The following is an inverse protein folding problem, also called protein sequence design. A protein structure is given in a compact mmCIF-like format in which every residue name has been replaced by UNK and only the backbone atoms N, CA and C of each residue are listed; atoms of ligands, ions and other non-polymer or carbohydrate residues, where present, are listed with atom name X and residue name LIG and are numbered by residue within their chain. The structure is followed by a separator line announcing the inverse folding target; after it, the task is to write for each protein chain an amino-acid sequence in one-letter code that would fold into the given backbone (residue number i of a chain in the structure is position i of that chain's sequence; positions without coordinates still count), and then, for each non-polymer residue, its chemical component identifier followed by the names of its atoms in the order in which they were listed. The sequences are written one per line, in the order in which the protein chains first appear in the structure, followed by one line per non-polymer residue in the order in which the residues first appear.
data_IF_508783041011
#
_entry.id   IF_508783041011
#
_cell.length_a   1.000
_cell.length_b   1.000
_cell.length_c   1.000
_cell.angle_alpha   90.00
_cell.angle_beta   90.00
_cell.angle_gamma   90.00
#
_symmetry.space_group_name_H-M   'P 1'
#
loop_
_entity.id
_entity.type
_entity.pdbx_description
1 polymer ?
#
# COMPACT_ATOMS: atom_id res chain seq x y z
N UNK A 1 42.95 7.49 -16.33
CA UNK A 1 42.54 7.47 -15.15
C UNK A 1 41.37 7.35 -15.19
N UNK A 2 40.77 5.98 -15.16
CA UNK A 2 39.24 6.03 -15.57
C UNK A 2 38.63 6.04 -13.65
N UNK A 3 37.71 6.94 -13.93
CA UNK A 3 37.39 7.01 -12.74
C UNK A 3 36.13 6.72 -12.92
N UNK A 4 36.17 5.18 -11.57
CA UNK A 4 35.56 4.09 -11.70
C UNK A 4 34.63 4.84 -10.46
N UNK A 5 33.33 5.25 -11.14
CA UNK A 5 32.20 5.69 -9.85
C UNK A 5 31.38 4.73 -9.34
N UNK A 6 31.86 4.50 -8.32
CA UNK A 6 31.09 3.44 -7.45
C UNK A 6 30.16 4.12 -7.07
N UNK A 7 28.65 4.28 -7.97
CA UNK A 7 26.81 4.55 -7.88
C UNK A 7 26.79 3.87 -7.00
N UNK A 8 26.75 3.76 -5.45
CA UNK A 8 26.24 3.08 -4.54
C UNK A 8 24.71 3.09 -4.81
N UNK A 9 24.23 2.08 -4.69
CA UNK A 9 22.57 1.41 -4.27
C UNK A 9 21.57 2.09 -3.71
N UNK A 10 22.26 3.31 -2.47
CA UNK A 10 21.59 3.74 -2.22
C UNK A 10 20.46 4.13 -2.21
N UNK A 11 19.39 4.23 -3.34
CA UNK A 11 18.46 4.57 -3.75
C UNK A 11 17.41 2.90 -3.57
N UNK A 12 18.26 1.91 -3.84
CA UNK A 12 16.98 0.87 -3.19
C UNK A 12 17.26 0.60 -1.87
N UNK A 13 18.18 1.24 -1.01
CA UNK A 13 17.97 1.10 0.33
C UNK A 13 17.09 2.25 0.75
N UNK A 14 17.37 3.58 0.21
CA UNK A 14 15.85 4.38 0.68
C UNK A 14 14.76 3.94 0.69
N UNK A 15 14.51 3.26 -0.84
CA UNK A 15 13.05 2.36 -1.40
C UNK A 15 12.80 1.72 -0.44
N UNK A 16 13.67 0.85 0.10
CA UNK A 16 13.01 -0.13 1.26
C UNK A 16 12.89 0.81 3.07
N UNK A 17 13.22 1.77 2.90
CA UNK A 17 13.25 2.40 4.28
C UNK A 17 11.56 3.03 4.39
N UNK A 18 11.62 3.42 2.60
CA UNK A 18 10.24 3.84 2.42
C UNK A 18 9.04 2.91 2.67
N UNK A 19 9.03 1.69 2.21
CA UNK A 19 8.56 0.66 2.55
C UNK A 19 7.95 0.50 3.97
N UNK A 20 9.23 0.25 4.71
CA UNK A 20 8.95 -0.12 5.94
C UNK A 20 8.09 1.24 6.56
N UNK A 21 8.87 1.93 6.52
CA UNK A 21 8.12 4.04 6.59
C UNK A 21 6.60 3.63 6.59
N UNK A 22 5.98 3.08 5.34
CA UNK A 22 4.56 3.37 5.10
C UNK A 22 3.85 1.93 5.66
N UNK A 23 4.36 0.75 6.07
CA UNK A 23 3.93 0.01 7.04
C UNK A 23 3.48 0.01 8.40
N UNK A 24 4.44 0.98 8.96
CA UNK A 24 4.74 1.74 10.12
C UNK A 24 3.71 2.79 10.41
N UNK A 25 3.97 3.45 9.61
CA UNK A 25 2.78 4.53 9.38
C UNK A 25 1.15 4.01 9.10
N UNK A 26 1.12 2.90 8.46
CA UNK A 26 0.09 2.41 8.18
C UNK A 26 -0.49 1.74 9.03
N UNK A 27 0.07 1.20 10.35
CA UNK A 27 -0.16 -0.07 10.99
C UNK A 27 -0.70 1.24 12.08
N UNK A 28 0.28 2.30 12.74
CA UNK A 28 -0.38 3.62 13.19
C UNK A 28 -1.69 3.97 13.04
N UNK A 29 -1.43 4.68 11.57
CA UNK A 29 -3.24 5.12 11.50
C UNK A 29 -4.10 4.29 11.84
N UNK A 30 -4.15 2.78 11.22
CA UNK A 30 -5.12 1.94 11.64
C UNK A 30 -5.82 1.66 13.48
N UNK A 31 -4.84 1.57 13.70
CA UNK A 31 -4.49 1.50 15.62
C UNK A 31 -4.47 2.55 16.45
N UNK A 32 -4.73 3.78 15.54
CA UNK A 32 -4.64 5.03 16.00
C UNK A 32 -6.08 5.36 17.16
N UNK A 33 -7.03 5.41 16.39
CA UNK A 33 -8.63 5.96 16.47
C UNK A 33 -9.31 4.55 17.25
N UNK A 34 -8.65 3.23 17.05
CA UNK A 34 -9.60 2.37 17.76
C UNK A 34 -9.98 1.86 16.50
N UNK A 35 -10.50 0.36 16.71
CA UNK A 35 -10.85 -0.37 15.66
C UNK A 35 -12.49 0.27 15.11
N UNK A 36 -12.58 0.72 14.09
CA UNK A 36 -13.68 1.31 13.41
C UNK A 36 -14.68 0.14 13.52
N UNK A 37 -15.82 0.88 13.80
CA UNK A 37 -17.12 0.15 13.76
C UNK A 37 -17.79 -0.30 12.06
N UNK A 38 -18.67 -1.59 11.89
CA UNK A 38 -18.70 -2.21 10.45
C UNK A 38 -19.81 -1.32 10.14
N UNK A 39 -20.30 -0.92 9.21
CA UNK A 39 -21.02 -0.24 8.25
C UNK A 39 -22.98 -0.85 8.89
N UNK A 40 -22.73 -2.33 9.60
CA UNK A 40 -24.04 -3.07 10.06
C UNK A 40 -24.24 -2.66 11.36
N UNK A 41 -23.45 -2.10 12.07
CA UNK A 41 -23.49 -1.41 13.48
C UNK A 41 -24.30 -0.52 13.79
N UNK A 42 -24.84 -0.16 14.30
CA UNK A 42 -25.77 1.23 14.80
C UNK A 42 -25.54 2.57 14.55
N UNK A 43 -26.17 3.21 13.76
CA UNK A 43 -25.88 4.51 13.63
C UNK A 43 -25.12 5.08 14.89
N UNK A 44 -25.99 5.32 15.85
CA UNK A 44 -25.55 5.84 17.30
C UNK A 44 -23.87 5.36 17.54
N UNK A 45 -23.80 4.12 17.35
CA UNK A 45 -22.29 3.29 17.59
C UNK A 45 -21.28 4.41 16.68
N UNK A 46 -21.66 4.09 15.42
CA UNK A 46 -21.01 4.86 14.50
C UNK A 46 -20.75 6.26 14.49
N UNK A 47 -21.71 7.10 14.53
CA UNK A 47 -21.90 8.86 14.99
C UNK A 47 -20.81 9.13 16.32
N UNK A 48 -21.04 7.99 17.58
CA UNK A 48 -20.40 8.53 18.59
C UNK A 48 -18.43 7.87 18.57
N UNK A 49 -18.40 6.62 17.70
CA UNK A 49 -17.35 7.08 17.61
C UNK A 49 -16.46 7.94 16.77
N UNK A 50 -17.06 8.02 15.60
CA UNK A 50 -16.61 9.34 15.02
C UNK A 50 -16.56 10.73 15.79
N UNK A 51 -17.60 10.62 16.52
CA UNK A 51 -16.95 11.82 17.64
C UNK A 51 -15.88 11.74 18.76
N UNK A 52 -15.89 10.71 19.38
CA UNK A 52 -15.24 10.15 20.60
C UNK A 52 -13.74 10.21 19.88
N UNK A 53 -13.38 9.67 18.85
CA UNK A 53 -12.11 9.54 17.98
C UNK A 53 -11.63 10.44 17.09
N UNK A 54 -12.67 11.96 16.94
CA UNK A 54 -12.47 12.83 16.11
C UNK A 54 -10.42 13.30 16.15
N UNK A 55 -9.96 13.18 17.04
CA UNK A 55 -8.54 14.04 16.90
C UNK A 55 -7.86 12.54 16.42
N UNK A 56 -8.13 11.44 16.61
CA UNK A 56 -7.30 10.57 16.35
C UNK A 56 -7.42 10.13 14.88
N UNK A 57 -8.73 10.60 14.23
CA UNK A 57 -8.99 10.34 12.72
C UNK A 57 -8.38 11.18 11.74
N UNK A 58 -8.35 12.56 12.43
CA UNK A 58 -7.38 13.63 11.73
C UNK A 58 -6.14 13.29 11.60
N UNK A 59 -5.72 12.65 12.92
CA UNK A 59 -4.05 12.30 12.89
C UNK A 59 -3.75 11.09 11.78
N UNK A 60 -5.09 10.19 11.72
CA UNK A 60 -4.76 8.84 10.97
C UNK A 60 -5.25 9.63 9.34
N UNK A 61 -5.57 10.28 9.16
CA UNK A 61 -5.37 11.07 7.71
C UNK A 61 -3.91 11.67 7.82
N UNK A 62 -3.48 11.88 8.47
CA UNK A 62 -2.17 12.81 8.46
C UNK A 62 -1.00 11.20 7.81
N UNK A 63 -1.12 10.72 8.39
CA UNK A 63 -0.09 9.08 8.39
C UNK A 63 -0.94 8.13 7.41
N UNK A 64 -2.05 8.02 6.48
CA UNK A 64 -1.99 7.94 5.72
C UNK A 64 -1.82 8.77 4.55
N UNK A 65 -2.28 10.08 4.37
CA UNK A 65 -1.38 10.95 3.56
C UNK A 65 0.02 11.31 3.33
N UNK A 66 0.87 10.64 4.14
CA UNK A 66 2.11 10.53 4.49
C UNK A 66 2.45 9.18 4.13
N UNK A 67 1.92 8.14 4.36
CA UNK A 67 2.22 6.59 3.71
C UNK A 67 1.85 6.62 2.07
N UNK A 68 0.46 7.63 1.57
CA UNK A 68 0.45 7.30 0.40
C UNK A 68 2.09 8.03 -0.57
N UNK A 69 2.86 9.10 0.13
CA UNK A 69 3.68 9.18 -0.99
C UNK A 69 4.95 8.47 -0.23
N UNK A 70 5.02 7.56 0.70
CA UNK A 70 5.98 6.40 0.97
C UNK A 70 5.64 5.25 0.22
N UNK A 71 4.55 4.83 -0.09
CA UNK A 71 4.47 3.67 -0.85
C UNK A 71 4.34 3.67 -2.65
N UNK A 72 4.26 5.30 -2.60
CA UNK A 72 5.03 5.28 -4.70
C UNK A 72 6.25 5.33 -4.48
N UNK A 73 7.27 5.90 -3.41
CA UNK A 73 8.58 5.95 -3.08
C UNK A 73 9.37 4.47 -3.38
N UNK A 74 8.29 3.36 -2.36
CA UNK A 74 9.39 2.33 -2.47
C UNK A 74 8.82 1.57 -3.43
N UNK A 75 7.48 1.80 -4.52
CA UNK A 75 7.69 1.17 -5.55
C UNK A 75 7.90 1.65 -6.96
N UNK A 76 8.35 2.93 -6.80
CA UNK A 76 9.73 3.39 -7.97
C UNK A 76 11.04 3.43 -7.48
N UNK A 77 11.61 2.76 -6.36
CA UNK A 77 12.81 1.81 -6.21
C UNK A 77 12.88 0.59 -6.59
N UNK A 78 11.73 -0.02 -6.42
CA UNK A 78 11.31 -1.28 -6.50
C UNK A 78 11.25 -1.41 -8.27
N UNK A 79 10.60 -0.66 -8.90
CA UNK A 79 10.40 -0.39 -10.75
C UNK A 79 12.21 -0.69 -10.88
N UNK A 80 12.71 0.23 -10.39
CA UNK A 80 13.93 0.36 -11.02
C UNK A 80 14.98 -0.85 -10.67
N UNK A 81 14.72 -1.58 -9.64
CA UNK A 81 15.42 -2.81 -9.33
C UNK A 81 15.20 -4.12 -10.51
N UNK A 82 13.92 -3.97 -10.68
CA UNK A 82 13.45 -4.65 -11.97
C UNK A 82 13.87 -4.34 -13.53
N UNK A 83 13.56 -2.99 -13.61
CA UNK A 83 13.78 -2.34 -14.56
C UNK A 83 15.48 -2.95 -15.23
N UNK A 84 16.39 -2.72 -14.14
CA UNK A 84 18.01 -3.04 -14.77
C UNK A 84 17.96 -4.24 -14.73
N UNK A 85 17.35 -5.81 -14.41
CA UNK A 85 17.29 -6.84 -13.94
C UNK A 85 16.54 -7.39 -15.52
N UNK A 86 15.78 -6.53 -16.16
CA UNK A 86 15.05 -6.78 -17.60
C UNK A 86 14.66 -5.68 -18.11
N UNK A 87 15.44 -5.02 -18.60
CA UNK A 87 15.41 -3.55 -19.55
C UNK A 87 13.91 -3.73 -20.78
N UNK A 88 13.83 -5.14 -21.22
CA UNK A 88 13.01 -4.65 -22.17
C UNK A 88 11.50 -4.70 -21.71
N UNK A 89 11.47 -5.37 -20.53
CA UNK A 89 9.70 -5.59 -20.13
C UNK A 89 9.29 -4.39 -19.36
N UNK A 90 7.74 -4.29 -20.38
CA UNK A 90 7.16 -2.89 -19.12
C UNK A 90 6.74 -3.12 -18.03
N UNK A 91 6.86 -4.41 -17.19
CA UNK A 91 6.62 -4.97 -15.83
C UNK A 91 6.54 -3.78 -14.68
N UNK A 92 7.92 -3.09 -15.15
CA UNK A 92 9.00 -2.03 -14.00
C UNK A 92 7.34 -1.22 -14.03
N UNK A 93 7.04 -0.41 -15.32
CA UNK A 93 6.39 0.73 -15.90
C UNK A 93 4.71 0.56 -15.35
N UNK A 94 4.69 -1.24 -15.34
CA UNK A 94 2.93 -1.18 -14.59
C UNK A 94 3.03 -1.47 -12.89
N UNK A 95 3.98 -1.72 -12.33
CA UNK A 95 4.09 -1.66 -11.02
C UNK A 95 4.14 0.13 -10.61
N UNK A 96 5.32 0.64 -11.15
CA UNK A 96 4.93 1.99 -11.00
C UNK A 96 3.69 2.87 -10.88
N UNK A 97 3.13 2.33 -12.32
CA UNK A 97 1.62 2.98 -11.87
C UNK A 97 0.59 2.83 -11.55
N UNK A 98 0.67 1.38 -10.79
CA UNK A 98 -0.23 1.03 -10.45
C UNK A 98 0.26 1.06 -8.56
N UNK A 99 1.31 1.81 -8.11
CA UNK A 99 1.77 2.18 -7.27
C UNK A 99 1.14 3.54 -7.14
N UNK A 100 1.39 4.43 -8.28
CA UNK A 100 0.78 6.00 -7.82
C UNK A 100 -0.57 5.75 -8.05
N UNK A 101 -1.51 4.76 -8.26
CA UNK A 101 -3.08 4.70 -8.50
C UNK A 101 -3.32 4.29 -6.88
N UNK A 102 -2.85 3.08 -6.23
CA UNK A 102 -2.99 3.12 -5.11
C UNK A 102 -2.88 4.14 -4.01
N UNK A 103 -1.26 4.68 -3.96
CA UNK A 103 -0.90 5.65 -3.64
C UNK A 103 -1.99 6.90 -3.52
N UNK A 104 -2.46 7.38 -4.84
CA UNK A 104 -3.79 8.82 -5.20
C UNK A 104 -4.68 8.04 -4.17
N UNK A 105 -5.38 7.04 -4.46
CA UNK A 105 -6.57 6.25 -3.71
C UNK A 105 -6.42 6.38 -2.10
N UNK A 106 -5.33 5.73 -1.85
CA UNK A 106 -5.12 6.16 -0.24
C UNK A 106 -5.16 7.50 -0.03
N UNK A 107 -4.46 8.51 -0.36
CA UNK A 107 -4.28 9.92 -0.25
C UNK A 107 -6.15 10.38 -0.27
N UNK A 108 -6.64 9.93 -1.35
CA UNK A 108 -8.29 10.49 -1.90
C UNK A 108 -9.28 9.81 -0.05
N UNK A 109 -8.80 8.97 -0.29
CA UNK A 109 -9.54 8.25 1.50
C UNK A 109 -9.36 8.30 2.43
N UNK A 110 -8.12 8.92 2.75
CA UNK A 110 -7.70 9.60 4.11
C UNK A 110 -8.04 11.18 3.78
N UNK A 111 -8.29 11.85 3.16
CA UNK A 111 -8.85 12.88 2.89
C UNK A 111 -10.39 12.83 3.00
N UNK A 112 -11.05 11.73 2.46
CA UNK A 112 -12.10 11.80 2.70
C UNK A 112 -12.64 11.65 4.64
N UNK A 113 -11.64 10.84 4.92
CA UNK A 113 -11.99 10.74 6.70
C UNK A 113 -11.85 11.84 7.21
N UNK A 114 -10.51 12.20 6.64
CA UNK A 114 -10.43 14.08 7.26
C UNK A 114 -11.86 15.04 6.73
N UNK A 115 -12.47 15.17 6.06
CA UNK A 115 -13.50 15.98 5.56
C UNK A 115 -14.61 15.07 6.11
N UNK A 116 -14.59 14.01 6.79
CA UNK A 116 -16.12 13.38 7.70
C UNK A 116 -15.32 13.51 9.46
N UNK A 117 -14.07 13.69 9.78
CA UNK A 117 -14.13 13.91 10.84
C UNK A 117 -14.02 15.53 11.26
N UNK A 118 -13.35 15.98 10.45
CA UNK A 118 -13.21 17.57 10.49
C UNK A 118 -14.44 18.34 11.36
N UNK A 119 -15.17 18.35 10.38
CA UNK A 119 -16.77 18.83 10.22
C UNK A 119 -17.85 18.22 11.07
N UNK A 120 -17.57 17.00 12.07
CA UNK A 120 -18.67 16.05 12.28
C UNK A 120 -19.65 17.13 13.50
N UNK A 121 -18.87 17.88 14.68
CA UNK A 121 -19.65 18.49 15.51
C UNK A 121 -20.89 19.44 14.59
N UNK A 122 -22.33 19.19 14.99
CA UNK A 122 -23.30 19.76 14.83
C UNK A 122 -23.62 19.68 13.51
N UNK A 123 -23.23 18.39 13.14
CA UNK A 123 -23.33 17.81 11.39
C UNK A 123 -24.92 16.97 11.71
N UNK A 124 -25.59 17.04 10.75
CA UNK A 124 -26.95 15.96 10.66
C UNK A 124 -26.10 14.59 10.60
N UNK A 125 -26.72 13.75 11.45
CA UNK A 125 -26.41 12.56 11.49
C UNK A 125 -26.47 11.71 10.16
N UNK A 126 -27.55 11.99 9.37
CA UNK A 126 -27.76 11.25 8.14
C UNK A 126 -26.27 11.78 7.38
N UNK A 127 -25.93 12.56 7.08
CA UNK A 127 -24.56 13.06 6.43
C UNK A 127 -23.61 12.61 6.52
N UNK A 128 -23.48 12.36 8.65
CA UNK A 128 -21.84 11.71 9.05
C UNK A 128 -21.82 10.26 8.48
N UNK A 129 -23.42 9.79 8.51
CA UNK A 129 -23.30 8.12 8.27
C UNK A 129 -23.21 7.90 6.56
N UNK A 130 -23.74 9.21 6.02
CA UNK A 130 -23.73 8.85 4.08
C UNK A 130 -21.78 9.34 3.77
N UNK A 131 -20.85 10.01 4.64
CA UNK A 131 -19.56 10.10 4.76
C UNK A 131 -19.06 8.82 4.64
N UNK A 132 -19.14 8.37 6.17
CA UNK A 132 -18.62 7.26 7.05
C UNK A 132 -18.76 5.41 5.50
N UNK A 133 -19.88 5.75 4.68
CA UNK A 133 -20.59 4.72 3.84
C UNK A 133 -19.70 5.28 3.05
N UNK A 134 -19.07 6.64 2.34
CA UNK A 134 -18.68 6.63 1.32
C UNK A 134 -16.92 6.54 0.93
N UNK A 135 -16.53 6.76 2.65
CA UNK A 135 -15.18 6.18 2.97
C UNK A 135 -14.78 5.13 3.32
N UNK A 136 -15.91 4.03 3.41
CA UNK A 136 -15.92 2.72 3.52
C UNK A 136 -15.80 1.77 1.99
N UNK A 137 -16.71 2.52 1.18
CA UNK A 137 -16.30 2.33 -0.30
C UNK A 137 -15.39 2.68 -0.57
N UNK A 138 -14.96 3.74 -0.52
CA UNK A 138 -13.71 3.93 -1.33
C UNK A 138 -12.66 3.33 -1.31
N UNK A 139 -12.56 2.67 0.02
CA UNK A 139 -11.59 2.05 0.87
C UNK A 139 -11.31 0.81 0.29
N UNK A 140 -12.52 -0.02 0.21
CA UNK A 140 -12.83 -0.92 -0.34
C UNK A 140 -12.37 -1.57 -1.94
N UNK A 141 -12.78 -0.09 -2.76
CA UNK A 141 -12.56 -0.40 -4.09
C UNK A 141 -10.64 -0.22 -4.28
N UNK A 142 -10.20 0.38 -3.43
CA UNK A 142 -8.62 0.05 -3.20
C UNK A 142 -7.82 -0.65 -3.63
N UNK A 143 -8.60 -2.07 -3.45
CA UNK A 143 -8.84 -3.43 -3.57
C UNK A 143 -8.41 -3.74 -5.00
N UNK A 144 -9.16 -2.96 -6.05
CA UNK A 144 -8.63 -3.32 -7.62
C UNK A 144 -7.46 -2.55 -7.82
N UNK A 145 -7.18 -1.21 -7.44
CA UNK A 145 -6.21 -0.55 -7.44
C UNK A 145 -4.77 -1.15 -7.21
N UNK A 146 -4.60 -1.62 -5.93
CA UNK A 146 -3.48 -2.81 -5.60
C UNK A 146 -3.36 -3.82 -6.18
N UNK A 147 -4.16 -4.47 -6.91
CA UNK A 147 -3.94 -5.46 -8.10
C UNK A 147 -2.97 -5.32 -8.81
N UNK A 148 -2.89 -4.12 -9.91
CA UNK A 148 -1.88 -4.07 -10.94
C UNK A 148 -0.35 -3.88 -10.15
N UNK A 149 -0.21 -2.62 -9.36
CA UNK A 149 1.22 -3.13 -8.28
C UNK A 149 1.56 -4.47 -7.53
N UNK A 150 0.73 -4.68 -7.74
CA UNK A 150 1.25 -6.57 -6.76
C UNK A 150 1.04 -8.01 -7.97
N UNK A 151 0.71 -7.73 -8.65
CA UNK A 151 0.83 -8.83 -9.87
C UNK A 151 2.08 -8.34 -10.56
N UNK A 152 2.23 -7.25 -10.88
CA UNK A 152 3.24 -6.36 -11.76
C UNK A 152 4.74 -7.22 -10.53
N UNK A 153 4.20 -6.55 -9.59
CA UNK A 153 5.45 -7.06 -8.45
C UNK A 153 6.07 -8.19 -8.81
N UNK A 154 4.76 -9.15 -8.47
CA UNK A 154 4.66 -10.74 -8.44
C UNK A 154 5.39 -11.05 -9.67
N UNK A 155 5.12 -10.94 -10.95
CA UNK A 155 5.48 -10.95 -11.79
C UNK A 155 6.81 -10.64 -11.96
N UNK A 156 7.76 -9.86 -11.57
CA UNK A 156 8.58 -8.96 -11.95
C UNK A 156 9.81 -10.39 -10.95
N UNK A 157 9.61 -10.19 -10.07
CA UNK A 157 9.86 -11.24 -9.04
C UNK A 157 10.12 -12.43 -9.99
N UNK A 158 8.98 -13.42 -9.86
CA UNK A 158 9.39 -14.30 -10.78
C UNK A 158 10.40 -14.38 -11.84
N UNK A 159 9.87 -13.60 -12.68
CA UNK A 159 11.49 -13.34 -13.93
C UNK A 159 12.21 -12.88 -13.57
N UNK A 160 12.56 -11.70 -12.96
CA UNK A 160 13.89 -11.48 -12.58
C UNK A 160 14.45 -12.16 -11.83
N UNK A 161 14.39 -12.77 -10.52
CA UNK A 161 14.51 -13.64 -9.70
C UNK A 161 15.36 -12.51 -8.64
N UNK A 162 14.80 -11.24 -8.78
CA UNK A 162 15.42 -10.33 -7.78
C UNK A 162 15.32 -10.79 -6.79
N UNK A 163 14.64 -11.66 -6.33
CA UNK A 163 14.43 -11.78 -4.75
C UNK A 163 13.72 -13.11 -4.74
N UNK A 164 14.15 -13.92 -3.84
CA UNK A 164 13.30 -15.16 -3.76
C UNK A 164 11.83 -15.59 -4.37
N UNK A 165 11.56 -16.60 -5.17
CA UNK A 165 10.27 -16.46 -5.65
C UNK A 165 9.55 -16.76 -4.95
N UNK A 166 9.22 -17.39 -3.67
CA UNK A 166 8.16 -16.84 -2.62
C UNK A 166 7.87 -15.94 -2.16
N UNK A 167 8.25 -14.47 -2.50
CA UNK A 167 8.09 -13.03 -2.13
C UNK A 167 6.92 -13.03 -3.43
N UNK A 168 7.25 -13.45 -4.86
CA UNK A 168 6.69 -13.58 -5.96
C UNK A 168 5.26 -13.82 -5.65
N UNK A 169 5.65 -15.39 -5.33
CA UNK A 169 3.93 -15.69 -5.24
C UNK A 169 3.10 -15.05 -3.68
N UNK A 170 3.70 -14.77 -2.83
CA UNK A 170 3.04 -13.55 -1.77
C UNK A 170 2.68 -12.13 -2.30
N UNK A 171 3.33 -11.90 -3.37
CA UNK A 171 2.92 -10.59 -4.28
C UNK A 171 1.22 -10.77 -4.85
N UNK A 172 1.35 -12.13 -5.39
CA UNK A 172 0.44 -12.64 -6.42
C UNK A 172 -0.98 -12.89 -5.32
N UNK A 173 -0.77 -13.70 -4.36
CA UNK A 173 -1.69 -14.24 -3.41
C UNK A 173 -2.44 -12.49 -2.21
N UNK A 174 -1.46 -11.80 -2.39
CA UNK A 174 -2.00 -10.37 -1.97
C UNK A 174 -3.26 -9.81 -2.98
N UNK A 175 -2.48 -9.62 -4.42
CA UNK A 175 -2.83 -9.25 -5.19
C UNK A 175 -4.74 -9.55 -5.61
N UNK A 176 -4.46 -11.40 -5.50
CA UNK A 176 -6.21 -12.09 -5.39
C UNK A 176 -6.76 -11.61 -4.42
N UNK A 177 -6.30 -11.11 -3.03
CA UNK A 177 -7.11 -11.08 -1.64
C UNK A 177 -7.75 -9.71 -1.85
N UNK A 178 -7.12 -8.87 -2.29
CA UNK A 178 -7.30 -7.62 -2.38
C UNK A 178 -8.13 -7.49 -3.76
N UNK A 179 -8.18 -8.40 -4.61
CA UNK A 179 -9.60 -7.49 -5.63
C UNK A 179 -10.60 -8.51 -4.73
N UNK A 180 -10.67 -9.75 -4.59
CA UNK A 180 -11.54 -10.18 -3.74
C UNK A 180 -12.38 -9.15 -2.71
N UNK A 181 -11.37 -8.63 -2.03
CA UNK A 181 -11.90 -7.65 -0.96
C UNK A 181 -12.39 -6.60 -1.47
N UNK A 182 -12.47 -6.61 -2.51
CA UNK A 182 -13.12 -5.41 -3.64
C UNK A 182 -14.18 -5.05 -3.87
N UNK A 183 -14.75 -6.62 -3.61
CA UNK A 183 -16.75 -7.07 -3.98
C UNK A 183 -17.12 -6.64 -2.95
N UNK A 184 -16.19 -6.49 -1.46
CA UNK A 184 -16.98 -5.80 -0.75
C UNK A 184 -18.38 -4.25 -0.85
N UNK A 185 -17.70 -3.92 -1.64
CA UNK A 185 -19.36 -2.72 -2.03
C UNK A 185 -20.38 -3.64 -2.74
N UNK A 186 -20.63 -5.05 -2.73
CA UNK A 186 -21.42 -4.93 -3.16
C UNK A 186 -22.39 -6.15 -1.96
N UNK A 187 -21.81 -6.39 -1.02
CA UNK A 187 -22.64 -6.60 0.33
C UNK A 187 -22.66 -5.49 1.34
N UNK A 188 -24.31 -6.13 2.23
CA UNK A 188 -25.18 -4.56 2.83
C UNK A 188 -24.47 -5.50 4.38
N UNK A 189 -24.04 -6.74 4.38
CA UNK A 189 -24.14 -7.53 5.48
C UNK A 189 -22.69 -8.21 5.60
N UNK A 190 -22.41 -8.96 6.87
CA UNK A 190 -21.40 -9.82 6.89
C UNK A 190 -19.93 -8.78 6.85
N UNK A 191 -18.75 -9.85 7.01
CA UNK A 191 -17.46 -9.64 7.23
C UNK A 191 -17.06 -8.98 6.01
N UNK A 192 -17.42 -9.59 5.12
CA UNK A 192 -17.45 -9.36 3.28
C UNK A 192 -17.91 -7.49 2.85
N UNK A 193 -18.71 -6.85 3.75
CA UNK A 193 -19.07 -5.91 3.63
C UNK A 193 -18.25 -4.55 3.26
N UNK A 194 -18.84 -3.54 2.51
CA UNK A 194 -17.51 -2.53 2.57
C UNK A 194 -16.89 -1.92 4.10
N UNK A 195 -15.74 -2.29 3.78
CA UNK A 195 -14.92 -1.70 5.25
C UNK A 195 -14.90 -2.50 6.35
N UNK A 196 -15.35 -3.59 5.58
CA UNK A 196 -15.24 -4.90 7.18
C UNK A 196 -14.54 -5.73 7.13
N UNK A 197 -13.88 -6.73 7.72
CA UNK A 197 -12.74 -7.34 8.36
C UNK A 197 -11.87 -8.07 7.35
N UNK A 198 -13.36 -8.65 6.14
CA UNK A 198 -12.75 -9.59 5.11
C UNK A 198 -11.98 -8.64 4.05
N UNK A 199 -12.44 -7.75 3.54
CA UNK A 199 -13.10 -7.00 2.94
C UNK A 199 -11.49 -5.32 2.80
N UNK A 200 -11.60 -5.38 3.88
CA UNK A 200 -10.34 -4.82 4.22
C UNK A 200 -9.60 -4.81 4.89
N UNK A 201 -9.43 -5.43 6.01
CA UNK A 201 -8.16 -5.54 6.80
C UNK A 201 -7.43 -6.96 6.42
N UNK A 202 -7.84 -8.24 6.05
CA UNK A 202 -6.92 -9.10 5.01
C UNK A 202 -6.32 -8.69 3.85
N UNK A 203 -6.54 -7.92 2.68
CA UNK A 203 -6.04 -7.51 1.81
C UNK A 203 -5.05 -6.20 2.36
N UNK A 204 -5.30 -5.54 3.35
CA UNK A 204 -4.12 -4.93 3.88
C UNK A 204 -3.31 -5.26 5.05
N UNK A 205 -3.50 -6.22 5.52
CA UNK A 205 -2.28 -6.78 5.75
C UNK A 205 -1.75 -7.93 5.15
N UNK A 206 -1.96 -8.70 4.18
CA UNK A 206 -1.63 -9.21 3.28
C UNK A 206 -0.72 -8.49 2.08
N UNK A 207 -1.14 -7.57 2.10
CA UNK A 207 -0.09 -6.46 1.22
C UNK A 207 1.10 -5.59 2.54
N UNK A 208 0.71 -5.22 3.33
CA UNK A 208 1.41 -4.93 4.14
C UNK A 208 2.59 -5.90 4.36
N UNK A 209 2.33 -7.15 4.94
CA UNK A 209 3.51 -8.26 5.19
C UNK A 209 4.33 -8.43 4.06
N UNK A 210 3.56 -8.16 2.71
CA UNK A 210 4.83 -8.04 1.71
C UNK A 210 5.09 -7.03 1.49
N UNK A 211 4.63 -6.00 1.32
CA UNK A 211 5.65 -4.47 1.60
C UNK A 211 6.81 -4.60 2.43
N UNK A 212 6.37 -5.47 3.60
CA UNK A 212 7.46 -5.54 4.88
C UNK A 212 8.67 -6.36 4.79
N UNK A 213 8.01 -7.42 4.08
CA UNK A 213 9.01 -8.65 3.34
C UNK A 213 10.12 -8.13 2.51
N UNK A 214 9.37 -7.77 1.64
CA UNK A 214 10.28 -7.12 0.32
C UNK A 214 11.51 -5.58 0.85
N UNK A 215 10.57 -4.90 1.82
CA UNK A 215 11.51 -3.81 1.60
C UNK A 215 12.66 -4.07 2.97
N UNK A 216 12.91 -5.39 3.49
CA UNK A 216 13.96 -5.70 4.51
C UNK A 216 14.52 -6.68 3.42
N UNK A 217 14.43 -7.12 2.00
CA UNK A 217 15.26 -7.28 1.14
C UNK A 217 15.98 -6.55 0.75
N UNK A 218 15.56 -4.93 0.42
CA UNK A 218 15.75 -3.97 -0.47
C UNK A 218 16.83 -3.46 1.03
N UNK A 219 16.43 -3.25 2.07
CA UNK A 219 17.29 -2.94 3.35
C UNK A 219 18.51 -3.84 3.04
N UNK A 220 18.52 -5.06 3.27
CA UNK A 220 19.65 -5.85 3.10
C UNK A 220 20.83 -5.98 2.34
N UNK A 221 20.36 -5.92 1.19
CA UNK A 221 21.27 -6.05 -0.37
C UNK A 221 22.47 -5.03 -0.66
N UNK A 222 23.66 -5.28 -0.49
CA UNK A 222 24.48 -5.26 -1.30
C UNK A 222 25.01 -6.13 -2.50
N UNK A 223 23.95 -5.31 -3.63
CA UNK A 223 24.16 -6.07 -4.88
C UNK A 223 25.66 -6.98 -5.13
N UNK A 224 25.47 -8.14 -5.21
CA UNK A 224 26.81 -8.37 -6.11
C UNK A 224 27.65 -7.92 -7.31
N UNK A 225 28.59 -6.71 -7.63
CA UNK A 225 29.36 -6.29 -8.67
C UNK A 225 29.57 -7.11 -8.99
N UNK A 226 28.70 -7.15 -10.29
CA UNK A 226 29.56 -7.86 -11.51
C UNK A 226 31.01 -7.03 -12.02
N UNK A 227 31.52 -7.77 -11.81
CA UNK A 227 32.76 -7.43 -12.36
C UNK A 227 32.68 -7.80 -14.14
N UNK A 228 33.38 -6.57 -14.53
CA UNK A 228 33.68 -6.73 -15.82
C UNK A 228 34.60 -7.84 -16.32
N UNK A 229 34.20 -9.06 -17.01
CA UNK A 229 34.45 -10.06 -16.92
C UNK A 229 35.96 -9.08 -18.14
N UNK A 230 37.07 -9.25 -17.29
CA UNK A 230 38.15 -8.39 -18.44
C UNK A 230 38.58 -9.18 -19.52
N UNK A 231 38.39 -8.33 -20.84
CA UNK A 231 38.81 -8.78 -22.16
C UNK A 231 40.04 -9.59 -21.89
N UNK A 232 40.54 -11.11 -22.53
CA UNK A 232 41.45 -11.06 -22.44
C UNK A 232 43.13 -10.61 -22.73
N UNK A 233 43.91 -11.16 -21.96
CA UNK A 233 45.36 -9.68 -22.11
C UNK A 233 45.73 -10.93 -23.57
N UNK A 234 45.89 -10.32 -24.44
CA UNK A 234 46.89 -10.62 -25.79
C UNK A 234 48.43 -10.91 -25.19
#
# INVERSE_FOLDING_TARGET
MEVVTVTGHHELRWGGFAGLGFVVLAAIAVLLPGLAPMLTDSDREITTWISDSRTQLLASSLLWAAGAGLIIWFAAAFAEAIREREERSDVHLALLAGAVLVGGAVFVTAAGQAIMAYGEAGRDPGLTLAMFEGVSVLNSVIGVAATLPLVAAGIGVLRTHLMPDWLGYLALAAAAVSVIGAFGVFFTDGAMVAGGRLSAMIPLLASGIWVACTSAYMVREHLPQMTPMGLPQT
#
